data_IF_927391890413
#
_entry.id   IF_927391890413
#
_cell.length_a   1.000
_cell.length_b   1.000
_cell.length_c   1.000
_cell.angle_alpha   90.00
_cell.angle_beta   90.00
_cell.angle_gamma   90.00
#
_symmetry.space_group_name_H-M   'P 1'
#
loop_
_entity.id
_entity.type
_entity.pdbx_description
1 polymer ?
#
# COMPACT_ATOMS: atom_id res chain seq x y z
N UNK A 1 15.37 2.83 40.31
CA UNK A 1 14.45 2.18 39.24
C UNK A 1 13.72 2.55 38.69
N UNK A 2 14.07 2.95 37.54
CA UNK A 2 14.04 4.17 36.68
C UNK A 2 12.50 4.11 35.97
N UNK A 3 11.48 4.85 35.56
CA UNK A 3 9.83 4.74 35.26
C UNK A 3 10.20 4.82 33.53
N UNK A 4 11.38 5.25 33.11
CA UNK A 4 12.00 4.87 31.63
C UNK A 4 12.13 3.37 31.11
N UNK A 5 12.64 2.91 32.24
CA UNK A 5 13.15 1.29 32.23
C UNK A 5 12.02 0.48 32.40
N UNK A 6 11.14 0.54 33.20
CA UNK A 6 9.44 0.08 33.08
C UNK A 6 8.59 0.39 32.00
N UNK A 7 8.72 1.56 31.19
CA UNK A 7 8.02 1.69 30.02
C UNK A 7 8.60 1.07 28.81
N UNK A 8 9.68 1.02 28.97
CA UNK A 8 10.65 0.78 27.44
C UNK A 8 10.53 -1.10 27.66
N UNK A 9 10.36 -2.06 28.75
CA UNK A 9 10.03 -2.53 29.24
C UNK A 9 8.51 -3.58 28.42
N UNK A 10 7.40 -2.51 29.40
CA UNK A 10 6.34 -2.95 29.01
C UNK A 10 5.46 -2.45 27.12
N UNK A 11 6.82 -1.65 26.67
CA UNK A 11 6.76 -1.77 25.50
C UNK A 11 6.97 -2.90 24.56
N UNK A 12 7.99 -3.53 24.75
CA UNK A 12 8.66 -4.78 24.88
C UNK A 12 7.78 -6.02 24.63
N UNK A 13 7.12 -5.86 25.73
CA UNK A 13 6.04 -7.04 25.72
C UNK A 13 4.91 -7.20 25.32
N UNK A 14 4.63 -5.93 24.91
CA UNK A 14 3.34 -5.38 24.10
C UNK A 14 3.73 -5.57 22.56
N UNK A 15 4.52 -5.44 22.26
CA UNK A 15 5.43 -5.43 20.79
C UNK A 15 5.77 -7.23 21.20
N UNK A 16 6.28 -7.75 21.50
CA UNK A 16 6.29 -9.14 21.82
C UNK A 16 4.47 -9.97 21.70
N UNK A 17 4.06 -9.75 22.50
CA UNK A 17 2.61 -10.23 22.37
C UNK A 17 2.00 -9.84 21.24
N UNK A 18 1.87 -9.15 20.59
CA UNK A 18 1.25 -8.25 19.16
C UNK A 18 1.89 -8.86 17.88
N UNK A 19 3.40 -9.63 18.19
CA UNK A 19 3.98 -10.50 17.08
C UNK A 19 3.89 -11.92 17.53
N UNK A 20 3.31 -12.11 18.81
CA UNK A 20 2.96 -13.80 18.85
C UNK A 20 1.38 -14.21 18.45
N UNK A 21 0.79 -12.65 18.25
CA UNK A 21 -0.54 -13.05 17.92
C UNK A 21 -1.13 -12.90 16.14
N UNK A 22 0.24 -12.26 15.60
CA UNK A 22 0.14 -11.92 14.35
C UNK A 22 0.84 -13.47 14.18
N UNK A 23 1.93 -14.33 14.39
CA UNK A 23 2.44 -15.06 13.58
C UNK A 23 1.61 -16.30 13.95
N UNK A 24 0.71 -16.28 15.48
CA UNK A 24 -0.49 -17.50 15.79
C UNK A 24 -1.85 -17.30 14.71
N UNK A 25 -1.91 -16.01 14.19
CA UNK A 25 -3.38 -15.49 13.42
C UNK A 25 -2.72 -16.20 11.65
N UNK A 26 -1.06 -15.92 11.27
CA UNK A 26 -0.60 -16.42 10.14
C UNK A 26 -0.53 -18.28 10.47
N UNK A 27 0.18 -18.46 10.96
CA UNK A 27 -0.32 -20.10 11.37
C UNK A 27 -1.31 -20.66 11.28
N UNK A 28 -2.15 -20.16 12.25
CA UNK A 28 -4.00 -20.53 11.70
C UNK A 28 -4.53 -20.29 10.53
N UNK A 29 -3.93 -19.43 9.97
CA UNK A 29 -4.55 -19.26 8.60
C UNK A 29 -3.77 -20.06 7.35
N UNK A 30 -2.91 -20.62 8.16
CA UNK A 30 -1.69 -21.32 6.85
C UNK A 30 -2.64 -22.42 7.15
N UNK A 31 -2.80 -23.12 8.30
CA UNK A 31 -3.75 -24.51 9.06
C UNK A 31 -4.64 -24.38 7.66
N UNK A 32 -5.76 -23.84 7.96
CA UNK A 32 -7.08 -23.78 7.90
C UNK A 32 -7.40 -23.58 6.03
N UNK A 33 -6.28 -22.57 4.98
CA UNK A 33 -6.56 -22.16 3.99
C UNK A 33 -5.88 -22.73 3.27
N UNK A 34 -6.51 -24.29 2.57
CA UNK A 34 -5.71 -25.15 1.03
C UNK A 34 -5.91 -23.48 0.29
N UNK A 35 -4.54 -23.55 0.30
CA UNK A 35 -4.05 -22.70 -0.94
C UNK A 35 -3.06 -23.07 -1.60
N UNK A 36 -3.28 -23.28 -2.95
CA UNK A 36 -2.38 -23.65 -3.96
C UNK A 36 -1.24 -23.22 -4.53
N UNK A 37 -0.96 -22.03 -4.15
CA UNK A 37 0.44 -21.68 -3.75
C UNK A 37 0.68 -20.32 -3.59
N UNK A 38 1.80 -19.97 -2.60
CA UNK A 38 2.34 -19.45 -1.92
C UNK A 38 2.91 -18.11 -2.58
N UNK A 39 3.13 -18.62 -3.81
CA UNK A 39 3.85 -17.67 -4.75
C UNK A 39 3.23 -16.19 -5.04
N UNK A 40 3.94 -15.02 -4.76
CA UNK A 40 3.45 -13.84 -5.33
C UNK A 40 3.16 -13.53 -7.21
N UNK A 41 4.38 -14.67 -7.42
CA UNK A 41 3.97 -14.43 -9.08
C UNK A 41 2.73 -14.77 -9.08
N UNK A 42 2.17 -13.77 -10.70
CA UNK A 42 0.78 -14.22 -11.01
C UNK A 42 0.53 -15.48 -11.72
N UNK A 43 2.00 -15.06 -12.50
CA UNK A 43 2.44 -16.53 -13.59
C UNK A 43 2.51 -18.32 -12.66
N UNK A 44 2.79 -17.79 -11.74
CA UNK A 44 2.97 -19.46 -10.68
C UNK A 44 1.75 -19.49 -10.25
N UNK A 45 0.81 -18.39 -9.80
CA UNK A 45 -0.44 -18.38 -9.20
C UNK A 45 -1.34 -18.80 -10.69
N UNK A 46 -1.11 -18.12 -11.92
CA UNK A 46 -1.80 -19.03 -12.43
C UNK A 46 -1.67 -20.34 -13.62
N UNK A 47 -0.26 -21.08 -13.33
CA UNK A 47 0.15 -21.97 -13.61
C UNK A 47 -0.30 -23.07 -12.32
N UNK A 48 -0.44 -22.95 -11.35
CA UNK A 48 -1.32 -23.86 -10.39
C UNK A 48 -2.53 -23.76 -10.47
N UNK A 49 -3.25 -22.85 -10.81
CA UNK A 49 -4.28 -23.04 -11.16
C UNK A 49 -5.03 -24.00 -12.33
N UNK A 50 -4.37 -23.57 -13.57
CA UNK A 50 -4.27 -24.36 -14.63
C UNK A 50 -4.29 -25.85 -14.19
N UNK A 51 -3.26 -26.62 -13.48
CA UNK A 51 -2.40 -28.14 -13.27
C UNK A 51 -2.77 -28.28 -12.04
N UNK A 52 -3.11 -27.76 -11.11
CA UNK A 52 -3.92 -28.40 -9.30
C UNK A 52 -4.66 -28.02 -8.72
N UNK A 53 -5.52 -26.89 -9.28
CA UNK A 53 -6.97 -26.64 -8.76
C UNK A 53 -8.02 -27.49 -9.24
N UNK A 54 -8.37 -27.77 -8.58
CA UNK A 54 -9.74 -29.17 -8.58
C UNK A 54 -11.18 -28.25 -7.93
N UNK A 55 -10.59 -26.66 -7.38
CA UNK A 55 -11.98 -26.28 -6.84
C UNK A 55 -12.61 -24.94 -7.87
N UNK A 56 -11.73 -24.75 -8.49
CA UNK A 56 -12.09 -23.57 -9.40
C UNK A 56 -10.61 -23.63 -10.72
N UNK A 57 -11.08 -24.68 -11.41
CA UNK A 57 -9.84 -25.01 -12.73
C UNK A 57 -9.73 -23.60 -13.75
N UNK A 58 -8.53 -23.38 -14.36
CA UNK A 58 -8.78 -22.11 -15.32
C UNK A 58 -8.77 -23.18 -16.46
N UNK A 59 -9.02 -22.73 -17.55
CA UNK A 59 -9.26 -22.93 -19.01
C UNK A 59 -8.96 -22.57 -19.91
N UNK A 60 -7.83 -22.60 -20.65
CA UNK A 60 -7.37 -21.91 -21.71
C UNK A 60 -8.17 -21.51 -22.75
N UNK A 61 -8.43 -20.64 -23.10
CA UNK A 61 -9.23 -20.35 -24.27
C UNK A 61 -8.56 -19.82 -25.39
N UNK A 62 -8.64 -20.55 -26.69
CA UNK A 62 -7.97 -20.68 -27.51
C UNK A 62 -8.49 -19.66 -28.48
N UNK A 63 -9.80 -19.29 -28.53
CA UNK A 63 -10.51 -18.21 -29.02
C UNK A 63 -10.13 -16.43 -28.48
N UNK A 64 -9.12 -16.50 -27.39
CA UNK A 64 -9.38 -15.30 -26.97
C UNK A 64 -7.95 -15.21 -27.01
N UNK A 65 -7.03 -15.20 -27.69
CA UNK A 65 -5.54 -15.03 -28.00
C UNK A 65 -5.44 -13.47 -28.10
N UNK A 66 -4.45 -12.70 -27.42
CA UNK A 66 -4.18 -11.61 -27.88
C UNK A 66 -5.46 -9.83 -27.60
N UNK A 67 -6.14 -10.61 -26.40
CA UNK A 67 -7.18 -9.59 -26.00
C UNK A 67 -6.85 -9.76 -24.34
N UNK A 68 -7.02 -8.11 -24.59
CA UNK A 68 -6.42 -7.24 -22.82
C UNK A 68 -7.53 -7.86 -22.35
N UNK A 69 -7.23 -7.59 -20.74
CA UNK A 69 -8.46 -8.08 -19.77
C UNK A 69 -9.63 -7.15 -19.66
N UNK A 70 -9.36 -5.47 -20.37
CA UNK A 70 -10.01 -4.34 -20.85
C UNK A 70 -11.05 -4.81 -21.95
N UNK A 71 -10.95 -6.13 -22.76
CA UNK A 71 -12.07 -6.76 -23.42
C UNK A 71 -12.66 -7.63 -23.34
N UNK A 72 -12.40 -8.20 -21.49
CA UNK A 72 -13.05 -9.76 -20.71
C UNK A 72 -14.61 -9.79 -21.48
N UNK A 73 -15.36 -9.17 -21.38
CA UNK A 73 -16.69 -9.21 -22.00
C UNK A 73 -16.77 -8.72 -23.40
N UNK A 74 -15.92 -8.97 -24.16
CA UNK A 74 -16.09 -8.55 -25.30
C UNK A 74 -16.38 -10.19 -26.31
N UNK A 75 -17.07 -10.43 -27.29
CA UNK A 75 -16.98 -11.72 -28.01
C UNK A 75 -15.51 -11.54 -28.57
N UNK A 76 -14.91 -12.94 -28.80
CA UNK A 76 -13.77 -13.84 -29.17
C UNK A 76 -13.37 -13.52 -30.34
N UNK A 77 -13.33 -12.04 -30.89
CA UNK A 77 -12.86 -11.52 -32.53
C UNK A 77 -11.92 -11.70 -32.81
N UNK A 78 -11.11 -12.14 -33.84
CA UNK A 78 -9.61 -11.48 -34.32
C UNK A 78 -9.69 -10.11 -34.06
N UNK A 79 -8.70 -9.90 -33.46
CA UNK A 79 -7.98 -8.44 -32.96
C UNK A 79 -6.23 -8.49 -33.19
N UNK A 80 -6.21 -6.83 -33.45
CA UNK A 80 -5.05 -6.49 -33.66
C UNK A 80 -4.05 -6.16 -32.21
N UNK A 81 -2.93 -6.24 -32.68
CA UNK A 81 -2.66 -6.17 -31.22
C UNK A 81 -2.40 -3.95 -31.38
N UNK A 82 -2.84 -3.63 -30.10
CA UNK A 82 -2.70 -2.52 -29.79
C UNK A 82 -1.15 -2.01 -29.22
N UNK A 83 -0.75 -1.18 -30.01
CA UNK A 83 0.62 -0.32 -29.55
C UNK A 83 0.49 0.62 -28.67
N UNK A 84 -0.06 0.73 -27.72
CA UNK A 84 -0.44 1.33 -26.09
C UNK A 84 -1.73 0.33 -25.16
N UNK A 85 -1.64 0.10 -24.33
CA UNK A 85 -2.89 -1.15 -23.94
C UNK A 85 -3.86 0.21 -23.10
N UNK A 86 -4.46 -0.46 -22.38
CA UNK A 86 -5.57 0.32 -21.46
C UNK A 86 -4.54 0.68 -20.01
N UNK A 87 -5.28 1.27 -18.96
CA UNK A 87 -4.25 2.03 -17.86
C UNK A 87 -5.02 1.09 -16.62
N UNK A 88 -4.22 0.45 -15.37
CA UNK A 88 -4.89 -0.04 -14.58
C UNK A 88 -6.28 0.58 -14.09
N UNK A 89 -6.80 1.43 -14.08
CA UNK A 89 -7.97 2.52 -13.23
C UNK A 89 -8.82 1.96 -14.16
N UNK A 90 -9.05 1.38 -15.62
CA UNK A 90 -10.19 1.08 -16.16
C UNK A 90 -10.16 -0.34 -16.27
N UNK A 91 -9.83 -1.15 -15.59
CA UNK A 91 -9.80 -2.45 -15.35
C UNK A 91 -10.47 -3.49 -14.00
N UNK A 92 -10.02 -2.45 -13.30
CA UNK A 92 -10.56 -2.77 -11.52
C UNK A 92 -11.01 -1.45 -10.83
N UNK A 93 -12.19 -2.06 -10.31
CA UNK A 93 -12.75 -0.69 -9.84
C UNK A 93 -12.40 -0.71 -8.18
N UNK A 94 -11.70 -1.72 -7.96
CA UNK A 94 -10.72 -1.60 -6.72
C UNK A 94 -9.88 -0.43 -6.60
N UNK A 95 -9.27 -0.09 -7.33
CA UNK A 95 -7.98 0.90 -8.20
C UNK A 95 -8.69 2.26 -7.86
N UNK A 96 -9.84 2.11 -8.41
CA UNK A 96 -10.73 3.76 -8.14
C UNK A 96 -11.03 4.06 -6.93
N UNK A 97 -11.53 3.04 -5.73
CA UNK A 97 -11.39 2.93 -4.63
C UNK A 97 -10.47 3.68 -3.74
N UNK A 98 -9.04 2.46 -4.15
CA UNK A 98 -7.93 2.53 -3.37
C UNK A 98 -7.45 4.35 -3.53
N UNK A 99 -7.29 4.72 -4.87
CA UNK A 99 -7.72 5.89 -5.25
C UNK A 99 -8.01 6.71 -5.07
N UNK A 100 -9.23 7.18 -4.73
CA UNK A 100 -9.99 7.95 -3.79
C UNK A 100 -10.17 8.06 -2.47
N UNK A 101 -9.59 6.57 -2.53
CA UNK A 101 -9.24 6.95 -0.28
C UNK A 101 -7.87 7.70 -0.16
N UNK A 102 -7.03 7.50 -1.25
CA UNK A 102 -5.29 8.15 -0.98
C UNK A 102 -5.42 9.50 -1.17
N UNK A 103 -6.62 10.07 -2.13
CA UNK A 103 -7.04 11.80 -2.81
C UNK A 103 -7.87 12.35 -0.98
N UNK A 104 -8.65 11.34 -0.48
CA UNK A 104 -9.81 11.60 0.67
C UNK A 104 -8.65 11.94 1.78
N UNK A 105 -7.36 11.11 1.92
CA UNK A 105 -6.70 11.86 3.24
C UNK A 105 -6.08 12.96 2.63
N UNK A 106 -6.35 13.78 1.48
CA UNK A 106 -5.14 14.70 1.77
C UNK A 106 -6.26 16.07 2.33
N UNK A 107 -7.56 15.82 1.86
CA UNK A 107 -8.39 17.09 2.29
C UNK A 107 -8.92 16.41 3.69
N UNK A 108 -8.75 15.60 4.11
CA UNK A 108 -8.43 15.40 5.64
C UNK A 108 -7.53 15.53 6.61
N UNK A 109 -5.79 15.76 5.96
CA UNK A 109 -5.09 16.22 6.61
C UNK A 109 -5.12 17.73 6.55
N UNK A 110 -5.33 18.46 4.98
CA UNK A 110 -6.05 19.63 5.44
C UNK A 110 -6.42 20.31 6.57
N UNK A 111 -7.90 19.73 6.57
CA UNK A 111 -8.62 19.78 7.62
C UNK A 111 -8.03 19.91 9.05
N UNK A 112 -7.28 18.65 9.28
CA UNK A 112 -6.59 18.39 10.96
C UNK A 112 -5.76 19.80 10.48
N UNK A 113 -5.04 20.09 10.13
CA UNK A 113 -3.73 21.04 9.53
C UNK A 113 -4.57 22.24 10.08
N UNK A 114 -6.11 22.63 9.87
CA UNK A 114 -6.88 23.94 10.03
C UNK A 114 -7.09 23.89 11.59
N UNK A 115 -7.26 22.46 11.81
CA UNK A 115 -7.72 22.58 13.01
C UNK A 115 -6.72 22.85 14.11
N UNK A 116 -5.37 22.34 13.90
CA UNK A 116 -4.49 22.16 15.06
C UNK A 116 -4.17 23.80 14.59
N UNK A 117 -3.98 24.74 13.48
CA UNK A 117 -3.54 25.85 13.04
C UNK A 117 -4.60 26.60 14.24
N UNK A 118 -5.72 26.69 13.78
CA UNK A 118 -7.04 27.60 14.86
C UNK A 118 -7.08 27.93 16.11
N UNK A 119 -6.40 26.42 16.51
CA UNK A 119 -6.15 26.21 18.13
C UNK A 119 -4.77 25.97 18.65
N UNK A 120 -3.67 26.40 17.57
CA UNK A 120 -2.83 26.59 18.17
C UNK A 120 -1.98 28.39 18.62
N UNK A 121 -1.13 28.29 19.50
CA UNK A 121 -0.91 29.62 19.86
C UNK A 121 0.39 29.52 19.47
N UNK A 122 1.01 30.58 18.60
CA UNK A 122 0.00 31.46 17.97
C UNK A 122 -0.92 30.84 17.11
N UNK A 123 -1.89 31.25 16.59
CA UNK A 123 -2.62 30.87 15.94
C UNK A 123 -2.47 31.40 14.11
N UNK A 124 -1.06 32.69 13.91
CA UNK A 124 -0.53 32.56 12.15
C UNK A 124 0.48 31.92 12.03
N UNK A 125 0.17 31.58 10.75
CA UNK A 125 1.99 31.02 10.57
C UNK A 125 2.73 31.38 10.17
N UNK A 126 2.93 33.27 10.75
CA UNK A 126 3.68 33.86 9.94
C UNK A 126 4.77 33.80 11.06
N UNK A 127 3.88 33.30 12.55
CA UNK A 127 4.82 33.23 13.60
C UNK A 127 5.32 31.80 14.25
N UNK A 128 5.67 30.65 12.73
CA UNK A 128 5.63 29.84 13.09
C UNK A 128 6.70 29.36 12.60
N UNK A 129 7.84 28.40 13.29
CA UNK A 129 8.96 28.17 12.20
C UNK A 129 9.23 27.23 11.22
N UNK A 130 9.33 27.47 10.38
CA UNK A 130 9.51 26.47 9.30
C UNK A 130 10.68 25.46 9.50
N UNK A 131 10.90 24.50 10.35
CA UNK A 131 11.68 23.54 10.77
C UNK A 131 11.61 22.58 10.23
N UNK A 132 12.46 22.17 10.00
CA UNK A 132 11.91 20.19 9.23
C UNK A 132 11.89 19.85 10.47
N UNK A 133 12.59 19.61 11.59
CA UNK A 133 12.31 19.50 12.75
C UNK A 133 11.67 20.23 13.79
N UNK A 134 10.41 19.84 14.61
CA UNK A 134 9.85 20.48 15.89
C UNK A 134 10.87 21.12 16.78
N UNK A 135 10.85 22.27 16.57
CA UNK A 135 11.55 23.36 17.85
C UNK A 135 10.52 23.13 18.88
N UNK A 136 10.71 23.30 20.33
CA UNK A 136 10.10 23.89 21.14
C UNK A 136 9.18 25.08 21.16
N UNK A 137 9.36 25.73 20.72
CA UNK A 137 8.94 26.80 20.65
C UNK A 137 7.52 27.02 19.79
N UNK A 138 6.55 26.26 20.57
CA UNK A 138 4.97 26.72 21.03
C UNK A 138 3.94 27.12 19.41
N UNK A 139 4.75 26.89 18.45
CA UNK A 139 3.75 26.39 17.36
C UNK A 139 2.91 25.41 17.14
N UNK A 140 1.71 24.85 18.00
CA UNK A 140 1.37 23.72 17.75
C UNK A 140 -0.35 23.73 18.93
N UNK A 141 -1.00 22.73 18.79
CA UNK A 141 -2.14 22.51 19.65
C UNK A 141 -1.34 21.55 20.92
N UNK A 142 -1.90 21.76 21.93
CA UNK A 142 -1.85 21.29 22.93
C UNK A 142 -2.81 20.88 24.29
N UNK A 143 -3.41 19.49 23.99
CA UNK A 143 -4.51 19.10 24.39
C UNK A 143 -3.76 18.70 25.86
N UNK A 144 -4.07 19.42 26.69
CA UNK A 144 -4.08 18.96 28.48
C UNK A 144 -5.26 18.57 28.91
N UNK A 145 -5.20 16.71 29.33
CA UNK A 145 -6.19 16.26 30.17
C UNK A 145 -6.23 16.51 31.63
N UNK A 146 -7.14 17.07 32.26
CA UNK A 146 -7.14 17.46 33.07
C UNK A 146 -7.93 16.40 34.83
N UNK A 147 -8.75 15.26 33.84
CA UNK A 147 -9.14 14.72 35.16
C UNK A 147 -9.18 13.26 34.60
N UNK A 148 -8.92 12.13 35.17
CA UNK A 148 -8.78 10.68 35.09
C UNK A 148 -7.60 10.27 35.66
N UNK A 149 -7.68 8.78 35.95
CA UNK A 149 -6.72 8.08 36.39
C UNK A 149 -5.10 7.54 34.96
N UNK A 150 -4.04 7.65 35.12
CA UNK A 150 -3.13 7.82 34.47
C UNK A 150 -3.23 6.32 33.17
N UNK A 151 -4.33 5.40 33.43
CA UNK A 151 -4.08 4.40 32.76
C UNK A 151 -5.10 4.91 31.20
N UNK A 152 -6.51 5.80 32.15
CA UNK A 152 -7.44 6.34 30.93
C UNK A 152 -7.15 6.77 29.91
N UNK A 153 -6.12 8.36 30.42
CA UNK A 153 -5.25 9.16 29.75
C UNK A 153 -4.54 8.48 28.32
N UNK A 154 -4.26 7.35 28.97
CA UNK A 154 -2.95 6.90 28.27
C UNK A 154 -3.76 6.03 27.09
N UNK A 155 -4.58 5.22 27.58
CA UNK A 155 -5.90 4.87 26.07
C UNK A 155 -6.42 5.26 25.30
N UNK A 156 -6.93 7.08 25.58
CA UNK A 156 -7.44 7.80 24.99
C UNK A 156 -6.38 8.52 23.77
N UNK A 157 -5.07 8.61 24.60
CA UNK A 157 -4.29 9.14 23.89
C UNK A 157 -3.74 7.90 22.82
N UNK A 158 -3.55 7.05 22.91
CA UNK A 158 -3.50 5.85 21.98
C UNK A 158 -4.79 5.45 20.64
N UNK A 159 -5.53 5.96 21.23
CA UNK A 159 -6.88 5.82 20.28
C UNK A 159 -6.56 7.02 19.34
N UNK A 160 -6.73 8.02 19.76
CA UNK A 160 -6.49 9.29 18.96
C UNK A 160 -5.27 9.14 18.02
N UNK A 161 -4.73 8.76 18.24
CA UNK A 161 -2.90 8.73 18.16
C UNK A 161 -3.14 7.66 16.73
N UNK A 162 -4.16 6.39 17.10
CA UNK A 162 -4.45 5.54 15.92
C UNK A 162 -5.14 5.92 15.02
N UNK A 163 -6.71 7.00 15.83
CA UNK A 163 -7.49 6.93 15.00
C UNK A 163 -6.45 7.86 13.63
N UNK A 164 -5.76 9.07 13.82
CA UNK A 164 -4.91 9.82 12.96
C UNK A 164 -4.00 9.21 11.74
N UNK A 165 -3.36 7.69 12.76
CA UNK A 165 -2.26 6.93 11.90
C UNK A 165 -3.15 6.01 10.66
N UNK A 166 -4.18 5.33 10.98
CA UNK A 166 -4.92 4.79 10.51
C UNK A 166 -5.35 4.81 9.05
N UNK A 167 -5.86 6.45 8.60
CA UNK A 167 -6.13 6.28 6.93
C UNK A 167 -4.68 6.50 6.65
N UNK A 168 -3.63 7.02 7.07
CA UNK A 168 -1.90 7.04 6.28
C UNK A 168 -1.09 6.08 6.15
N UNK A 169 -1.61 4.94 7.16
CA UNK A 169 -0.84 3.31 6.81
C UNK A 169 -2.01 2.60 6.29
N UNK A 170 -3.22 2.89 6.33
CA UNK A 170 -4.07 2.18 4.74
C UNK A 170 -3.76 2.87 3.87
N UNK A 171 -3.36 3.64 3.57
CA UNK A 171 -3.25 4.82 2.12
C UNK A 171 -1.65 4.49 1.69
N UNK A 172 -1.05 3.73 2.73
CA UNK A 172 0.71 3.00 2.09
C UNK A 172 0.11 1.85 1.61
N UNK A 173 -0.68 1.05 2.52
CA UNK A 173 -0.78 -0.32 1.87
C UNK A 173 -1.40 -0.36 0.28
N UNK A 174 -2.71 0.17 0.74
CA UNK A 174 -3.35 0.75 -0.97
C UNK A 174 -2.59 0.90 -1.86
N UNK A 175 -1.31 2.19 -1.95
CA UNK A 175 -0.07 2.06 -2.89
C UNK A 175 0.52 1.29 -3.17
N UNK A 176 1.05 -0.25 -1.85
CA UNK A 176 1.58 -1.50 -1.91
C UNK A 176 0.96 -1.89 -3.07
N UNK A 177 -0.49 -2.41 -2.90
CA UNK A 177 -1.39 -3.02 -3.79
C UNK A 177 -1.52 -2.53 -5.12
N UNK A 178 -1.02 -1.32 -5.30
CA UNK A 178 -0.74 -0.29 -6.91
C UNK A 178 0.48 -1.00 -7.38
N UNK A 179 1.26 -0.63 -6.71
CA UNK A 179 2.78 -0.64 -6.93
C UNK A 179 2.76 -2.56 -7.29
N UNK A 180 2.20 -3.77 -6.69
CA UNK A 180 2.64 -4.49 -6.73
C UNK A 180 1.63 -5.28 -8.57
N UNK A 181 0.33 -4.46 -8.42
CA UNK A 181 -0.24 -4.63 -9.60
C UNK A 181 0.66 -4.06 -10.86
N UNK A 182 1.27 -3.14 -10.70
CA UNK A 182 2.25 -2.23 -11.87
C UNK A 182 3.43 -3.32 -11.93
N UNK A 183 4.17 -3.51 -11.09
CA UNK A 183 4.84 -4.41 -11.38
C UNK A 183 5.39 -6.03 -11.72
N UNK A 184 4.00 -6.80 -11.82
CA UNK A 184 3.71 -7.81 -12.20
C UNK A 184 3.32 -7.68 -13.40
N UNK A 185 2.38 -6.63 -14.03
CA UNK A 185 2.30 -6.38 -15.23
C UNK A 185 3.79 -6.05 -16.01
N UNK A 186 4.77 -5.47 -15.27
CA UNK A 186 5.88 -5.63 -16.13
C UNK A 186 6.71 -6.44 -16.28
N UNK A 187 6.71 -7.33 -15.40
CA UNK A 187 7.28 -8.64 -15.42
C UNK A 187 6.75 -9.82 -16.01
N UNK A 188 5.14 -9.56 -16.47
CA UNK A 188 4.51 -10.24 -17.90
C UNK A 188 5.21 -9.83 -18.89
N UNK A 189 5.49 -8.59 -19.01
CA UNK A 189 6.24 -8.02 -20.50
C UNK A 189 7.06 -8.69 -20.79
N UNK A 190 8.03 -9.06 -19.49
CA UNK A 190 9.51 -8.97 -19.94
C UNK A 190 9.60 -10.91 -20.74
N UNK A 191 8.14 -11.39 -20.51
CA UNK A 191 8.25 -12.88 -20.94
C UNK A 191 8.29 -12.98 -22.89
N UNK A 192 7.85 -11.53 -23.33
CA UNK A 192 8.30 -11.24 -24.39
C UNK A 192 9.68 -11.31 -25.27
N UNK A 193 10.40 -10.38 -24.29
CA UNK A 193 12.04 -10.67 -24.27
C UNK A 193 12.43 -12.49 -25.03
N UNK A 194 13.69 -12.64 -25.57
CA UNK A 194 14.09 -13.37 -25.94
C UNK A 194 15.15 -14.13 -24.88
N UNK A 195 14.82 -13.68 -23.58
CA UNK A 195 15.71 -13.83 -22.33
C UNK A 195 14.28 -14.77 -21.68
N UNK A 196 12.77 -14.52 -21.95
CA UNK A 196 11.57 -15.19 -20.76
C UNK A 196 11.71 -14.14 -19.85
N UNK A 197 10.70 -14.93 -19.03
CA UNK A 197 10.61 -14.54 -17.81
C UNK A 197 11.37 -15.39 -16.55
N UNK A 198 11.89 -14.98 -15.84
CA UNK A 198 11.74 -15.68 -14.32
C UNK A 198 10.80 -14.80 -13.31
N UNK A 199 10.22 -15.81 -12.99
CA UNK A 199 9.35 -15.58 -12.30
C UNK A 199 9.66 -14.69 -10.80
N UNK A 200 10.92 -15.40 -10.18
CA UNK A 200 12.09 -14.53 -9.19
C UNK A 200 12.35 -13.54 -9.53
N UNK A 201 12.00 -12.39 -9.96
CA UNK A 201 12.37 -11.29 -9.95
C UNK A 201 12.55 -10.55 -9.04
N UNK A 202 13.74 -9.73 -8.47
CA UNK A 202 13.99 -9.18 -7.13
C UNK A 202 13.09 -7.84 -7.18
N UNK A 203 12.44 -8.54 -6.05
CA UNK A 203 11.59 -6.93 -6.00
C UNK A 203 11.97 -5.79 -5.35
N UNK A 204 13.05 -5.56 -4.95
CA UNK A 204 13.80 -4.57 -4.69
C UNK A 204 14.35 -3.75 -5.79
N UNK A 205 14.56 -4.41 -7.21
CA UNK A 205 15.04 -4.13 -8.26
C UNK A 205 13.95 -2.83 -9.01
N UNK A 206 12.51 -2.65 -8.40
CA UNK A 206 11.60 -1.85 -9.20
C UNK A 206 11.42 -0.85 -8.20
N UNK A 207 11.69 0.34 -9.49
CA UNK A 207 12.01 1.65 -8.22
C UNK A 207 10.32 1.86 -7.92
N UNK A 208 9.31 1.79 -8.48
CA UNK A 208 7.73 1.55 -8.02
C UNK A 208 8.34 1.51 -6.46
N UNK A 209 8.85 0.10 -6.01
CA UNK A 209 8.87 -0.58 -4.33
C UNK A 209 10.07 0.41 -3.87
N UNK A 210 10.77 0.63 -4.29
CA UNK A 210 11.87 1.41 -3.65
C UNK A 210 11.32 2.82 -3.22
N UNK A 211 11.09 3.23 -4.17
CA UNK A 211 9.87 4.83 -4.02
C UNK A 211 8.44 4.92 -2.59
N UNK A 212 8.16 3.60 -3.01
CA UNK A 212 7.06 3.34 -1.64
C UNK A 212 7.85 2.85 -0.53
N UNK A 213 8.37 2.29 -0.72
CA UNK A 213 9.03 1.97 0.77
C UNK A 213 10.03 3.40 0.84
N UNK A 214 10.10 3.96 0.14
CA UNK A 214 10.60 5.52 0.91
C UNK A 214 9.62 6.62 1.31
N UNK A 215 8.76 6.45 0.84
CA UNK A 215 7.14 7.06 0.88
C UNK A 215 6.75 6.95 2.94
N UNK A 216 6.80 5.35 2.95
CA UNK A 216 6.02 4.37 4.08
C UNK A 216 6.91 4.89 5.12
N UNK A 217 8.59 4.98 5.15
CA UNK A 217 9.38 5.77 6.12
C UNK A 217 9.50 6.81 6.57
N UNK A 218 8.94 7.49 5.32
CA UNK A 218 8.88 9.05 5.13
C UNK A 218 7.63 9.17 6.32
N UNK A 219 6.48 9.00 5.67
CA UNK A 219 5.61 9.12 6.00
C UNK A 219 5.16 8.93 7.49
N UNK A 220 5.39 7.96 7.91
CA UNK A 220 5.55 7.26 9.41
C UNK A 220 6.22 8.16 10.14
N UNK A 221 7.68 8.32 10.00
CA UNK A 221 8.79 9.18 9.99
C UNK A 221 7.87 10.81 10.67
N UNK A 222 7.46 11.45 9.43
CA UNK A 222 6.59 12.68 9.45
C UNK A 222 5.42 13.11 10.51
N UNK A 223 4.85 11.65 10.74
CA UNK A 223 3.69 11.47 11.58
C UNK A 223 4.37 11.51 12.76
N UNK A 224 5.42 10.68 13.25
CA UNK A 224 5.67 10.78 14.92
C UNK A 224 6.14 11.91 15.02
N UNK A 225 6.81 13.33 14.03
CA UNK A 225 7.17 14.49 13.98
C UNK A 225 6.20 15.56 14.35
N UNK A 226 4.97 15.11 13.96
CA UNK A 226 3.50 16.03 14.26
C UNK A 226 2.61 15.61 15.59
N UNK A 227 2.63 14.57 16.12
CA UNK A 227 1.98 14.29 17.32
C UNK A 227 2.80 13.44 18.19
N UNK A 228 3.18 14.03 19.65
CA UNK A 228 4.21 13.53 20.61
C UNK A 228 3.25 13.68 21.71
N UNK A 229 3.13 12.52 22.53
CA UNK A 229 3.10 12.61 23.99
C UNK A 229 4.49 12.49 24.43
N UNK A 230 4.52 13.79 25.51
CA UNK A 230 5.49 13.94 26.38
C UNK A 230 5.17 13.67 28.26
N UNK A 231 3.94 13.52 27.98
CA UNK A 231 3.57 12.66 29.61
C UNK A 231 2.40 12.64 29.26
N UNK A 232 1.11 11.14 30.03
CA UNK A 232 0.39 11.06 29.41
C UNK A 232 -1.04 11.48 29.98
N UNK A 233 -0.89 12.59 30.11
CA UNK A 233 -2.07 13.55 30.16
C UNK A 233 -1.88 14.73 29.47
N UNK A 234 -0.66 14.74 28.50
CA UNK A 234 -0.73 16.10 27.41
C UNK A 234 -0.15 15.57 25.74
N UNK A 235 -1.34 15.79 25.06
CA UNK A 235 -1.02 15.50 23.95
C UNK A 235 -0.72 16.78 22.66
N UNK A 236 0.67 16.41 22.24
CA UNK A 236 1.07 17.61 21.51
C UNK A 236 0.98 17.56 19.81
N UNK A 237 0.28 18.73 18.99
CA UNK A 237 0.16 18.23 18.21
C UNK A 237 1.17 19.64 16.79
N UNK A 238 2.02 19.27 16.42
CA UNK A 238 2.51 20.57 15.92
C UNK A 238 2.35 21.38 14.37
N UNK A 239 2.14 22.53 13.99
CA UNK A 239 1.04 22.76 13.09
C UNK A 239 2.16 22.68 11.99
N UNK A 240 2.60 23.35 11.90
CA UNK A 240 4.20 22.71 10.88
C UNK A 240 4.34 21.74 10.47
N UNK A 241 4.53 20.76 11.42
CA UNK A 241 4.74 19.02 10.91
C UNK A 241 3.37 18.26 9.99
N UNK A 242 2.51 18.58 11.08
CA UNK A 242 1.00 18.42 10.56
C UNK A 242 0.79 18.64 8.99
N UNK A 243 1.52 20.10 8.43
CA UNK A 243 1.48 20.40 6.86
C UNK A 243 2.41 19.43 6.38
N UNK A 244 3.50 19.41 6.78
CA UNK A 244 4.56 18.71 5.94
C UNK A 244 4.05 17.23 5.99
N UNK A 245 3.02 16.53 6.75
CA UNK A 245 2.87 15.34 6.87
C UNK A 245 1.50 15.06 5.77
N UNK A 246 0.80 16.20 5.67
CA UNK A 246 0.12 16.37 4.46
C UNK A 246 0.45 16.26 2.96
N UNK A 247 1.86 17.22 2.83
CA UNK A 247 1.94 17.35 2.03
C UNK A 247 2.33 15.96 1.09
N UNK A 248 3.35 15.11 2.41
CA UNK A 248 4.20 13.83 1.78
C UNK A 248 2.82 12.91 1.39
N UNK A 249 1.45 13.13 2.20
CA UNK A 249 0.47 12.41 1.61
C UNK A 249 -0.43 12.90 0.03
N UNK A 250 -0.03 14.09 0.06
CA UNK A 250 -0.27 14.52 -1.71
C UNK A 250 0.83 13.98 -2.29
N UNK A 251 1.85 13.80 -2.13
CA UNK A 251 2.56 13.36 -2.97
C UNK A 251 2.33 11.27 -3.24
N UNK A 252 2.14 10.86 -1.99
CA UNK A 252 1.80 9.95 -2.13
C UNK A 252 0.27 9.20 -3.23
N UNK A 253 -0.49 9.99 -3.21
CA UNK A 253 -1.73 10.38 -3.97
C UNK A 253 -1.26 10.24 -5.19
N UNK A 254 -0.63 11.44 -5.39
CA UNK A 254 0.05 11.71 -6.47
C UNK A 254 1.00 10.70 -7.46
N UNK A 255 2.05 9.92 -6.82
CA UNK A 255 2.57 8.76 -7.14
C UNK A 255 1.68 7.63 -7.20
N UNK A 256 0.57 7.62 -6.95
CA UNK A 256 -0.25 6.42 -6.86
C UNK A 256 -1.17 6.67 -7.93
N UNK A 257 -1.48 8.00 -8.49
CA UNK A 257 -2.54 8.61 -9.16
C UNK A 257 -1.51 8.21 -11.21
N UNK A 258 -0.23 8.54 -10.81
CA UNK A 258 0.88 7.97 -11.63
C UNK A 258 0.71 6.88 -12.09
N UNK A 259 0.82 6.11 -11.66
CA UNK A 259 1.06 4.77 -10.95
C UNK A 259 0.17 4.19 -12.11
N UNK A 260 -1.29 4.48 -11.89
CA UNK A 260 -2.83 4.07 -11.99
C UNK A 260 -2.74 4.74 -13.47
N UNK A 261 -2.66 5.24 -13.97
CA UNK A 261 -2.68 5.96 -15.61
C UNK A 261 -1.67 5.42 -16.18
N UNK A 262 -0.75 4.93 -15.59
CA UNK A 262 0.49 4.51 -16.63
C UNK A 262 0.01 3.39 -17.73
N UNK A 263 -0.07 3.89 -18.58
CA UNK A 263 -0.92 2.81 -19.93
C UNK A 263 0.75 1.85 -20.53
N UNK A 264 0.84 1.17 -20.49
CA UNK A 264 1.86 0.37 -20.80
C UNK A 264 1.91 -0.06 -22.06
N UNK A 265 3.15 0.00 -23.16
CA UNK A 265 3.74 0.06 -24.22
C UNK A 265 3.86 -1.39 -24.42
N UNK A 266 3.53 -2.05 -26.21
CA UNK A 266 4.28 -3.11 -26.44
C UNK A 266 2.62 -3.63 -27.03
N UNK A 267 3.16 -4.63 -27.84
CA UNK A 267 2.01 -5.66 -28.45
C UNK A 267 1.56 -6.43 -27.32
N UNK A 268 1.88 -7.04 -26.45
CA UNK A 268 1.26 -7.73 -25.34
C UNK A 268 0.52 -7.57 -24.73
N UNK A 269 -0.86 -7.70 -24.68
CA UNK A 269 -2.25 -7.06 -24.20
C UNK A 269 -1.99 -7.00 -22.58
N UNK A 270 -3.01 -5.81 -21.84
CA UNK A 270 -2.28 -5.79 -20.68
C UNK A 270 -3.49 -6.79 -19.78
N UNK A 271 -2.96 -7.55 -18.63
CA UNK A 271 -3.23 -8.11 -17.95
C UNK A 271 -3.91 -7.68 -16.37
N UNK A 272 -2.59 -7.24 -15.99
CA UNK A 272 -2.80 -6.39 -14.49
C UNK A 272 -3.27 -7.48 -13.37
N UNK A 273 -2.50 -8.85 -13.24
CA UNK A 273 -2.75 -9.59 -12.32
C UNK A 273 -3.96 -10.92 -13.26
N UNK A 274 -5.06 -10.41 -14.01
CA UNK A 274 -5.88 -10.94 -14.37
C UNK A 274 -5.38 -12.72 -14.38
N UNK A 275 -5.27 -13.66 -13.57
CA UNK A 275 -5.55 -14.99 -13.79
C UNK A 275 -5.72 -15.57 -15.18
N UNK A 276 -7.38 -15.33 -15.45
CA UNK A 276 -7.39 -16.44 -16.69
C UNK A 276 -7.14 -15.46 -18.31
N UNK A 277 -7.23 -14.36 -18.23
CA UNK A 277 -5.90 -13.38 -19.25
C UNK A 277 -4.96 -14.29 -18.80
N UNK A 278 -3.82 -13.91 -18.32
CA UNK A 278 -2.50 -15.13 -18.14
C UNK A 278 -2.39 -16.08 -18.73
N UNK A 279 -3.73 -16.61 -18.46
CA UNK A 279 -3.61 -18.64 -19.20
C UNK A 279 -3.97 -18.42 -20.43
N UNK A 280 -5.06 -17.23 -20.77
CA UNK A 280 -5.33 -17.32 -22.28
C UNK A 280 -3.85 -16.48 -23.34
N UNK A 281 -3.36 -15.98 -22.62
CA UNK A 281 -1.86 -15.26 -23.44
C UNK A 281 -0.87 -16.18 -23.35
N UNK A 282 -0.66 -16.97 -22.38
CA UNK A 282 0.83 -18.04 -22.48
C UNK A 282 0.61 -19.10 -23.01
N UNK A 283 1.64 -19.45 -23.98
CA UNK A 283 1.72 -20.05 -25.19
C UNK A 283 2.06 -21.66 -24.41
N UNK A 284 3.70 -21.28 -23.98
CA UNK A 284 3.94 -22.55 -23.65
C UNK A 284 4.16 -22.32 -21.44
N UNK A 285 4.14 -23.42 -21.06
CA UNK A 285 4.23 -23.57 -19.39
C UNK A 285 5.40 -24.09 -19.36
N UNK A 286 5.93 -24.28 -18.05
CA UNK A 286 7.25 -25.02 -17.91
C UNK A 286 6.99 -26.50 -17.67
N UNK A 287 5.85 -26.79 -17.71
CA UNK A 287 5.40 -28.48 -17.97
C UNK A 287 5.23 -28.53 -19.64
N UNK A 288 4.79 -28.26 -20.46
CA UNK A 288 4.58 -28.10 -21.95
C UNK A 288 5.59 -28.78 -22.47
N UNK A 289 6.74 -28.64 -22.21
CA UNK A 289 7.73 -29.20 -23.19
C UNK A 289 8.02 -30.85 -22.56
N UNK A 290 7.80 -31.61 -23.75
CA UNK A 290 8.29 -32.86 -23.66
C UNK A 290 9.62 -33.06 -23.37
N UNK A 291 10.41 -33.35 -22.32
CA UNK A 291 11.96 -33.43 -22.48
C UNK A 291 12.43 -34.43 -23.27
N UNK A 292 12.93 -33.42 -24.03
CA UNK A 292 14.07 -33.36 -25.06
C UNK A 292 15.77 -33.64 -24.33
#
# INVERSE_FOLDING_TARGET
>A
MDADNTRSIIALLILGSSILVQAGLATWSFIMTKIPTWSSSPLDATFTCLEVSNTHPLYRNQKRFMKSVHDRHTISDPCIPKKKQGSMLTVHSDVKWALGFMWAIVPLGLCWFGVVLHFSSPSSLDQCPWNLLPSFEICGLYIHWTNGPSYQLCLVTILIVSALQTPLTIGLHCAELLCNLSRDERILRQATSSRGTKPHYNALKSWETILLFMFKAFIHWRFGLSVNSHIPSTLTMFTIQTLYCTVCALLLALFATDISLRRPYGPLPATYGHLQTIADLVDEWQGDSPMF
#
